data_IF_391026199256
#
_entry.id   IF_391026199256
#
_cell.length_a   1.000
_cell.length_b   1.000
_cell.length_c   1.000
_cell.angle_alpha   90.00
_cell.angle_beta   90.00
_cell.angle_gamma   90.00
#
_symmetry.space_group_name_H-M   'P 1'
#
loop_
_entity.id
_entity.type
_entity.pdbx_description
1 polymer ?
#
# COMPACT_ATOMS: atom_id res chain seq x y z
N UNK A 1 4.41 14.94 3.15
CA UNK A 1 3.44 13.81 3.36
C UNK A 1 1.98 14.19 2.79
N UNK A 2 1.50 13.49 1.57
CA UNK A 2 0.22 13.47 1.64
C UNK A 2 -0.33 12.84 0.72
N UNK A 3 -1.85 12.58 0.67
CA UNK A 3 -2.68 11.68 0.06
C UNK A 3 -3.17 11.75 -1.32
N UNK A 4 -2.91 10.79 -2.32
CA UNK A 4 -3.25 10.63 -3.61
C UNK A 4 -3.34 9.57 -4.24
N UNK A 5 -4.07 9.85 -5.56
CA UNK A 5 -4.38 9.03 -6.36
C UNK A 5 -3.03 8.40 -7.03
N UNK A 6 -3.26 7.08 -7.47
CA UNK A 6 -2.05 6.64 -7.95
C UNK A 6 -1.60 6.92 -9.45
N UNK A 7 0.07 7.04 -9.44
CA UNK A 7 0.38 7.63 -10.82
C UNK A 7 1.33 6.34 -11.68
N UNK A 8 1.18 5.99 -12.71
CA UNK A 8 2.39 5.00 -13.39
C UNK A 8 3.05 4.89 -12.71
N UNK A 9 4.25 5.41 -11.83
CA UNK A 9 5.79 5.10 -11.40
C UNK A 9 5.50 4.48 -10.31
N UNK A 10 4.21 5.04 -9.51
CA UNK A 10 4.07 4.39 -8.23
C UNK A 10 4.11 2.30 -8.13
N UNK A 11 3.95 2.09 -9.79
CA UNK A 11 4.21 0.38 -9.90
C UNK A 11 5.76 0.27 -9.62
N UNK A 12 6.66 1.14 -10.24
CA UNK A 12 7.98 1.23 -9.66
C UNK A 12 8.97 1.22 -8.74
N UNK A 13 7.77 2.51 -7.98
CA UNK A 13 8.34 2.40 -6.89
C UNK A 13 7.74 1.26 -5.63
N UNK A 14 6.52 0.83 -5.52
CA UNK A 14 6.11 -0.68 -5.14
C UNK A 14 7.13 -1.74 -5.52
N UNK A 15 7.58 -1.96 -6.72
CA UNK A 15 8.39 -3.54 -7.33
C UNK A 15 9.54 -3.20 -6.60
N UNK A 16 10.28 -1.87 -6.38
CA UNK A 16 11.54 -1.61 -5.92
C UNK A 16 11.87 -1.94 -4.46
N UNK A 17 11.12 -1.21 -3.94
CA UNK A 17 10.90 -1.37 -2.65
C UNK A 17 10.88 -3.57 -2.16
N UNK A 18 12.23 -3.25 -1.56
CA UNK A 18 12.21 -5.39 -0.54
C UNK A 18 10.64 -5.12 0.38
N UNK A 19 10.52 -6.88 0.30
CA UNK A 19 10.09 -6.85 1.31
C UNK A 19 10.47 -7.20 2.00
N UNK A 20 9.74 -6.58 2.96
CA UNK A 20 9.95 -6.90 4.87
C UNK A 20 9.39 -7.96 5.09
N UNK A 21 9.66 -8.64 6.00
CA UNK A 21 9.05 -9.73 6.71
C UNK A 21 8.02 -9.19 7.74
N UNK A 22 8.17 -7.98 8.63
CA UNK A 22 7.38 -7.20 9.09
C UNK A 22 6.07 -6.86 8.78
N UNK A 23 6.25 -6.21 7.14
CA UNK A 23 5.32 -5.94 6.14
C UNK A 23 4.41 -7.03 5.99
N UNK A 24 4.76 -8.38 5.48
CA UNK A 24 3.95 -9.66 5.26
C UNK A 24 3.65 -10.10 6.39
N UNK A 25 3.67 -9.84 7.62
CA UNK A 25 3.19 -10.10 9.10
C UNK A 25 2.20 -8.97 9.29
N UNK A 26 2.08 -7.60 9.60
CA UNK A 26 0.97 -6.99 9.23
C UNK A 26 -0.04 -6.82 8.08
N UNK A 27 0.49 -7.37 7.36
CA UNK A 27 -0.82 -7.96 6.07
C UNK A 27 -1.22 -8.58 6.42
N UNK A 28 -0.93 -9.94 7.27
CA UNK A 28 -1.37 -11.44 7.62
C UNK A 28 -1.00 -12.64 6.72
N UNK A 29 0.11 -12.01 6.03
CA UNK A 29 0.45 -13.09 4.42
C UNK A 29 1.19 -14.01 5.01
N UNK A 30 2.08 -14.98 4.50
CA UNK A 30 2.88 -16.29 5.28
C UNK A 30 4.27 -15.54 4.92
N UNK A 31 5.09 -15.60 6.12
CA UNK A 31 6.46 -15.06 6.72
C UNK A 31 7.52 -15.88 6.55
N UNK A 32 7.25 -17.06 6.06
CA UNK A 32 7.81 -18.65 5.94
C UNK A 32 8.10 -18.59 4.54
N UNK A 33 7.32 -18.16 3.46
CA UNK A 33 7.38 -18.80 2.29
C UNK A 33 7.26 -16.96 1.36
N UNK A 34 8.25 -15.88 1.35
CA UNK A 34 7.93 -14.67 0.80
C UNK A 34 8.38 -15.22 -0.85
N UNK A 35 8.08 -14.84 -1.65
CA UNK A 35 8.13 -14.72 -2.90
C UNK A 35 8.89 -13.45 -3.24
N UNK A 36 9.86 -13.53 -3.93
CA UNK A 36 9.94 -11.80 -5.14
C UNK A 36 8.83 -11.48 -4.97
N UNK A 37 8.59 -9.83 -5.23
CA UNK A 37 7.89 -9.70 -6.17
C UNK A 37 7.80 -9.68 -7.18
N UNK A 38 6.66 -9.60 -8.12
CA UNK A 38 6.69 -9.71 -9.64
C UNK A 38 6.35 -8.23 -10.02
N UNK A 39 6.76 -7.66 -11.44
CA UNK A 39 5.98 -6.61 -11.88
C UNK A 39 4.49 -6.64 -11.97
N UNK A 40 3.58 -8.09 -12.10
CA UNK A 40 2.62 -8.26 -12.02
C UNK A 40 1.62 -7.98 -10.81
N UNK A 41 2.36 -8.41 -9.82
CA UNK A 41 1.53 -8.27 -8.02
C UNK A 41 2.34 -6.49 -8.19
N UNK A 42 2.49 -6.03 -8.46
CA UNK A 42 3.05 -4.31 -7.93
C UNK A 42 2.02 -3.81 -8.98
N UNK A 43 1.60 -4.08 -10.14
CA UNK A 43 0.35 -3.39 -11.20
C UNK A 43 -0.57 -3.78 -10.31
N UNK A 44 -1.01 -4.99 -10.05
CA UNK A 44 -2.09 -5.27 -9.11
C UNK A 44 -2.56 -4.77 -8.09
N UNK A 45 -1.51 -4.40 -7.37
CA UNK A 45 -1.40 -3.76 -6.13
C UNK A 45 -2.01 -1.94 -6.10
N UNK A 46 -0.96 -1.65 -7.66
CA UNK A 46 -1.67 0.14 -7.63
C UNK A 46 -3.07 -0.12 -8.53
N UNK A 47 -3.69 -0.59 -9.08
CA UNK A 47 -4.89 -1.10 -9.74
C UNK A 47 -5.74 -1.15 -8.59
N UNK A 48 -5.38 -2.15 -8.04
CA UNK A 48 -6.40 -2.25 -6.66
C UNK A 48 -6.67 -0.95 -6.08
N UNK A 49 -5.59 0.22 -5.09
CA UNK A 49 -5.83 1.42 -5.03
C UNK A 49 -6.61 2.24 -5.92
N UNK A 50 -6.42 1.95 -7.14
CA UNK A 50 -7.18 3.30 -8.29
C UNK A 50 -8.27 2.65 -8.40
N UNK A 51 -8.80 1.51 -8.10
CA UNK A 51 -10.39 1.02 -8.37
C UNK A 51 -10.91 0.93 -7.28
N UNK A 52 -10.70 1.65 -5.90
CA UNK A 52 -11.82 2.07 -4.93
C UNK A 52 -11.44 3.64 -4.35
N UNK A 53 -11.96 4.48 -4.68
CA UNK A 53 -12.37 5.64 -4.68
C UNK A 53 -12.29 6.09 -2.94
N UNK A 54 -12.03 5.39 -1.34
CA UNK A 54 -11.35 5.30 -0.28
C UNK A 54 -10.02 5.18 0.09
N UNK A 55 -9.53 4.79 -1.11
CA UNK A 55 -7.89 4.10 -0.96
C UNK A 55 -7.05 5.33 -1.53
N UNK A 56 -5.52 5.31 -0.97
CA UNK A 56 -4.95 6.19 -1.86
C UNK A 56 -3.47 5.74 -1.78
N UNK A 57 -2.53 6.13 -2.43
CA UNK A 57 -0.95 6.42 -2.24
C UNK A 57 -1.22 7.35 -0.89
N UNK A 58 0.39 7.00 -0.35
CA UNK A 58 0.56 7.93 0.61
C UNK A 58 2.04 8.17 0.22
N UNK A 59 2.39 9.36 -0.27
CA UNK A 59 3.74 10.33 -1.02
C UNK A 59 4.36 10.73 -0.20
N UNK A 60 5.47 10.48 0.13
CA UNK A 60 6.44 11.25 0.16
C UNK A 60 7.89 11.74 -0.21
N UNK A 61 8.39 12.85 -0.99
CA UNK A 61 8.63 13.37 -1.53
C UNK A 61 8.99 13.03 -3.07
N UNK A 62 7.92 12.91 -3.51
CA UNK A 62 7.55 12.35 -5.27
C UNK A 62 7.78 10.99 -5.29
N UNK A 63 7.82 9.25 -3.82
CA UNK A 63 7.53 8.54 -3.89
C UNK A 63 6.54 8.07 -3.27
N UNK A 64 6.32 7.03 -3.54
CA UNK A 64 4.92 6.13 -2.94
C UNK A 64 5.52 5.38 -2.17
N UNK A 65 5.00 5.31 -0.67
CA UNK A 65 5.99 5.17 0.86
C UNK A 65 4.64 4.26 1.34
N UNK A 66 3.62 3.95 0.74
CA UNK A 66 2.66 3.38 1.01
C UNK A 66 1.32 3.09 0.85
N UNK A 67 0.38 3.14 1.60
CA UNK A 67 -1.07 3.26 1.12
C UNK A 67 -2.04 3.69 2.24
N UNK A 68 -2.94 4.46 1.90
CA UNK A 68 -4.21 4.53 3.40
C UNK A 68 -5.47 4.07 2.56
N UNK A 69 -6.05 3.25 3.26
CA UNK A 69 -7.72 3.14 2.58
C UNK A 69 -8.83 3.35 3.83
N UNK A 70 -9.80 4.21 4.13
CA UNK A 70 -10.86 4.12 4.45
C UNK A 70 -11.80 3.03 4.35
N UNK A 71 -12.10 2.55 5.32
CA UNK A 71 -13.82 1.50 5.70
C UNK A 71 -14.37 2.24 6.49
N UNK A 72 -15.80 2.10 5.78
CA UNK A 72 -17.09 2.87 6.33
C UNK A 72 -17.43 1.64 7.33
N UNK A 73 -17.94 1.74 8.65
CA UNK A 73 -18.94 1.15 9.11
C UNK A 73 -20.58 1.69 8.75
N UNK A 74 -20.97 0.43 7.52
CA UNK A 74 -22.54 0.87 7.28
C UNK A 74 -23.75 1.30 8.09
N UNK A 75 -23.53 0.86 9.40
CA UNK A 75 -24.38 0.86 10.38
C UNK A 75 -24.55 2.36 10.50
N UNK A 76 -23.51 2.75 10.67
CA UNK A 76 -23.61 4.68 11.05
C UNK A 76 -23.06 5.59 10.21
N UNK A 77 -21.89 4.96 9.17
CA UNK A 77 -21.69 5.90 7.89
C UNK A 77 -20.65 7.21 8.81
N UNK A 78 -20.79 7.61 10.09
CA UNK A 78 -20.15 8.12 10.94
C UNK A 78 -18.75 7.53 11.66
N UNK A 79 -19.09 6.20 11.93
CA UNK A 79 -18.19 5.19 11.94
C UNK A 79 -17.33 5.00 11.21
N UNK A 80 -15.82 5.07 10.81
CA UNK A 80 -14.87 4.82 10.35
C UNK A 80 -13.76 4.49 10.39
N UNK A 81 -12.94 3.77 10.12
CA UNK A 81 -11.54 3.00 10.03
C UNK A 81 -10.41 3.89 9.32
N UNK A 82 -9.57 4.33 9.88
CA UNK A 82 -8.34 4.45 8.41
C UNK A 82 -7.43 3.87 9.21
N UNK A 83 -6.90 3.01 8.08
CA UNK A 83 -6.19 2.18 7.84
C UNK A 83 -4.52 2.80 6.89
N UNK A 84 -3.45 3.03 7.76
CA UNK A 84 -2.17 3.67 6.84
C UNK A 84 -1.23 2.45 7.22
N UNK A 85 -1.07 2.21 6.23
CA UNK A 85 -0.32 0.97 5.95
C UNK A 85 1.69 1.77 5.31
N UNK A 86 2.61 1.79 5.85
CA UNK A 86 3.81 2.59 5.39
C UNK A 86 4.93 1.04 5.31
N UNK A 87 5.67 1.38 4.44
CA UNK A 87 6.69 -0.07 3.72
C UNK A 87 7.45 1.11 4.99
N UNK A 88 8.31 0.21 5.62
CA UNK A 88 9.63 0.62 6.49
C UNK A 88 10.50 1.05 5.18
N UNK A 89 11.01 2.22 5.93
CA UNK A 89 12.74 2.45 4.95
C UNK A 89 13.22 1.32 4.79
N UNK A 90 13.37 0.61 3.61
CA UNK A 90 14.84 -0.27 3.48
C UNK A 90 16.32 0.34 3.63
N UNK A 91 17.19 -0.17 4.47
CA UNK A 91 17.94 0.24 5.18
C UNK A 91 18.69 1.22 4.33
N UNK A 92 19.19 2.72 4.98
CA UNK A 92 20.46 3.72 4.72
C UNK A 92 21.44 2.96 4.27
#
# INVERSE_FOLDING_TARGET
MFLRQPIEKDVEDFFNVEVSKELVKMYGGDTKNISPKTMELAKNFIDAIKSNKLEWCVEFEGRLVGQARLSINKADNRDVMLWVYLTPPSGI
#
